data_IF_532707277902
#
_entry.id   IF_532707277902
#
_cell.length_a   1.000
_cell.length_b   1.000
_cell.length_c   1.000
_cell.angle_alpha   90.00
_cell.angle_beta   90.00
_cell.angle_gamma   90.00
#
_symmetry.space_group_name_H-M   'P 1'
#
loop_
_entity.id
_entity.type
_entity.pdbx_description
1 polymer ?
#
# COMPACT_ATOMS: atom_id res chain seq x y z
N UNK A 1 -3.85 -101.98 -39.93
CA UNK A 1 -4.50 -101.15 -39.04
C UNK A 1 -3.94 -100.60 -38.21
N UNK A 2 -3.77 -98.73 -38.79
CA UNK A 2 -2.60 -97.72 -37.93
C UNK A 2 -4.06 -96.51 -38.04
N UNK A 3 -4.38 -96.38 -36.80
CA UNK A 3 -5.36 -94.79 -36.70
C UNK A 3 -4.50 -94.18 -36.84
N UNK A 4 -4.67 -92.75 -37.21
CA UNK A 4 -3.91 -91.85 -37.24
C UNK A 4 -4.58 -90.76 -36.36
N UNK A 5 -4.68 -90.58 -35.38
CA UNK A 5 -4.91 -89.36 -33.70
C UNK A 5 -4.60 -87.80 -34.43
N UNK A 6 -5.28 -87.11 -35.02
CA UNK A 6 -5.08 -85.90 -35.72
C UNK A 6 -4.83 -84.80 -34.05
N UNK A 7 -3.96 -84.25 -34.33
CA UNK A 7 -3.28 -82.96 -33.02
C UNK A 7 -3.85 -81.64 -33.34
N UNK A 8 -4.46 -81.46 -33.73
CA UNK A 8 -5.27 -79.81 -33.09
C UNK A 8 -4.54 -79.30 -32.61
N UNK A 9 -3.64 -78.25 -33.02
CA UNK A 9 -3.31 -77.49 -32.53
C UNK A 9 -4.16 -75.65 -32.31
N UNK A 10 -4.48 -75.76 -31.12
CA UNK A 10 -5.18 -74.56 -30.92
C UNK A 10 -4.26 -73.43 -30.34
N UNK A 11 -4.14 -72.74 -31.51
CA UNK A 11 -3.22 -71.21 -31.23
C UNK A 11 -3.60 -70.72 -30.30
N UNK A 12 -4.04 -69.92 -29.39
CA UNK A 12 -4.80 -69.40 -28.14
C UNK A 12 -4.34 -67.93 -28.31
N UNK A 13 -4.26 -67.44 -28.91
CA UNK A 13 -3.96 -65.83 -29.06
C UNK A 13 -4.35 -64.88 -27.25
N UNK A 14 -2.92 -65.10 -26.58
CA UNK A 14 -3.29 -63.86 -25.74
C UNK A 14 -3.23 -62.38 -26.28
N UNK A 15 -4.39 -62.19 -26.27
CA UNK A 15 -4.77 -60.44 -26.12
C UNK A 15 -4.32 -59.96 -24.30
N UNK A 16 -2.92 -59.82 -24.49
CA UNK A 16 -2.41 -58.76 -22.75
C UNK A 16 -3.16 -57.35 -23.32
N UNK A 17 -4.29 -57.24 -22.78
CA UNK A 17 -4.52 -55.39 -22.69
C UNK A 17 -3.91 -54.84 -21.80
N UNK A 18 -3.21 -53.93 -22.23
CA UNK A 18 -2.68 -53.09 -21.65
C UNK A 18 -3.82 -52.48 -20.58
N UNK A 19 -3.71 -52.81 -19.39
CA UNK A 19 -4.75 -51.42 -18.40
C UNK A 19 -3.64 -50.43 -18.37
N UNK A 20 -4.18 -49.11 -18.96
CA UNK A 20 -3.72 -48.07 -18.68
C UNK A 20 -4.58 -47.56 -17.64
N UNK A 21 -3.65 -47.78 -16.71
CA UNK A 21 -3.57 -47.02 -15.53
C UNK A 21 -3.67 -45.84 -15.68
N UNK A 22 -4.89 -45.51 -15.66
CA UNK A 22 -5.17 -43.71 -15.74
C UNK A 22 -4.88 -43.21 -14.74
N UNK A 23 -3.50 -43.27 -13.98
CA UNK A 23 -3.15 -42.01 -13.16
C UNK A 23 -3.79 -40.40 -13.48
N UNK A 24 -5.31 -40.84 -12.99
CA UNK A 24 -5.41 -39.14 -12.82
C UNK A 24 -4.88 -38.55 -11.87
N UNK A 25 -3.95 -38.25 -12.66
CA UNK A 25 -3.06 -37.03 -11.85
C UNK A 25 -4.05 -35.74 -10.87
N UNK A 26 -4.30 -36.41 -9.49
CA UNK A 26 -4.97 -35.69 -8.68
C UNK A 26 -3.69 -34.22 -8.78
N UNK A 27 -4.01 -33.31 -9.68
CA UNK A 27 -3.54 -32.51 -9.51
C UNK A 27 -4.86 -31.48 -7.98
N UNK A 28 -3.89 -31.94 -7.06
CA UNK A 28 -4.83 -30.93 -5.94
C UNK A 28 -4.58 -29.68 -6.62
N UNK A 29 -5.99 -28.61 -7.15
CA UNK A 29 -5.66 -27.30 -6.93
C UNK A 29 -5.34 -26.91 -5.84
N UNK A 30 -3.69 -26.49 -6.03
CA UNK A 30 -3.88 -25.71 -4.63
C UNK A 30 -4.45 -24.34 -4.70
N UNK A 31 -5.24 -24.32 -3.92
CA UNK A 31 -6.26 -22.99 -3.89
C UNK A 31 -4.88 -21.86 -3.63
N UNK A 32 -4.94 -21.21 -4.51
CA UNK A 32 -3.76 -19.93 -4.51
C UNK A 32 -4.88 -18.84 -3.22
N UNK A 33 -3.92 -18.39 -2.43
CA UNK A 33 -4.84 -17.73 -1.21
C UNK A 33 -5.42 -16.65 -1.57
N UNK A 34 -6.71 -16.28 -1.66
CA UNK A 34 -7.57 -15.41 -2.40
C UNK A 34 -6.56 -14.21 -1.62
N UNK A 35 -6.75 -13.41 -2.57
CA UNK A 35 -5.66 -12.54 -2.58
C UNK A 35 -6.60 -10.81 -1.98
N UNK A 36 -6.05 -10.86 -0.37
CA UNK A 36 -6.92 -9.89 0.21
C UNK A 36 -6.73 -8.81 -0.36
N UNK A 37 -7.35 -7.88 -0.68
CA UNK A 37 -7.46 -6.33 -0.63
C UNK A 37 -7.13 -5.57 0.36
N UNK A 38 -6.27 -4.70 0.89
CA UNK A 38 -5.61 -4.22 1.46
C UNK A 38 -5.97 -2.35 1.20
N UNK A 39 -6.74 -1.88 2.09
CA UNK A 39 -6.97 -0.29 1.66
C UNK A 39 -6.46 0.52 2.78
N UNK A 40 -5.50 1.60 1.87
CA UNK A 40 -4.62 2.35 2.57
C UNK A 40 -5.27 3.33 2.69
N UNK A 41 -5.65 4.39 3.70
CA UNK A 41 -5.44 5.86 4.22
C UNK A 41 -4.37 6.31 4.05
N UNK A 42 -4.25 6.89 2.49
CA UNK A 42 -3.24 7.74 1.70
C UNK A 42 -3.32 9.34 2.91
N UNK A 43 -2.06 9.31 3.53
CA UNK A 43 -2.69 10.69 4.56
C UNK A 43 -3.77 10.96 5.21
N UNK A 44 -4.42 10.03 5.39
CA UNK A 44 -5.91 9.39 6.07
C UNK A 44 -6.71 9.82 4.85
N UNK A 45 -8.24 10.11 5.00
CA UNK A 45 -9.21 10.58 4.78
C UNK A 45 -8.94 11.60 3.79
N UNK A 46 -8.01 11.71 3.30
CA UNK A 46 -7.33 13.44 2.57
C UNK A 46 -8.20 13.89 1.52
N UNK A 47 -9.34 13.44 1.19
CA UNK A 47 -10.22 13.66 0.24
C UNK A 47 -12.00 14.78 0.95
N UNK A 48 -11.25 14.35 2.40
CA UNK A 48 -12.50 14.36 3.38
C UNK A 48 -11.98 15.53 4.39
N UNK A 49 -11.00 15.49 4.71
CA UNK A 49 -10.51 16.24 5.92
C UNK A 49 -8.87 16.85 5.58
N UNK A 50 -9.03 17.38 6.43
CA UNK A 50 -7.29 18.03 5.94
C UNK A 50 -6.10 16.85 6.35
N UNK A 51 -5.58 16.58 5.15
CA UNK A 51 -4.29 15.68 5.44
C UNK A 51 -3.37 15.86 6.20
N UNK A 52 -3.39 14.28 6.95
CA UNK A 52 -2.17 14.06 8.27
C UNK A 52 -2.71 14.64 9.69
N UNK A 53 -3.97 14.89 9.56
CA UNK A 53 -4.88 15.52 10.80
C UNK A 53 -5.19 14.12 11.44
N UNK A 54 -4.97 14.35 12.77
CA UNK A 54 -6.39 12.97 13.23
C UNK A 54 -7.35 12.96 12.82
N UNK A 55 -8.24 13.98 12.78
CA UNK A 55 -9.26 13.65 12.03
C UNK A 55 -9.63 12.97 10.94
N UNK A 56 -8.59 13.81 9.72
CA UNK A 56 -8.29 12.34 8.60
C UNK A 56 -8.46 11.07 8.65
N UNK A 57 -7.23 10.36 9.98
CA UNK A 57 -6.64 9.27 10.10
C UNK A 57 -8.27 8.49 10.95
N UNK A 58 -8.73 9.45 11.87
CA UNK A 58 -10.32 9.14 12.36
C UNK A 58 -11.12 8.72 11.04
N UNK A 59 -11.37 9.49 10.46
CA UNK A 59 -12.68 9.53 9.54
C UNK A 59 -12.10 7.82 8.29
N UNK A 60 -10.65 7.67 8.34
CA UNK A 60 -10.11 6.94 7.23
C UNK A 60 -10.18 5.65 8.10
N UNK A 61 -10.01 5.61 9.09
CA UNK A 61 -9.96 4.23 10.12
C UNK A 61 -11.60 3.81 10.26
N UNK A 62 -12.71 4.80 10.57
CA UNK A 62 -13.97 4.69 10.71
C UNK A 62 -15.06 4.28 9.24
N UNK A 63 -14.05 4.53 7.80
CA UNK A 63 -14.42 4.29 6.64
C UNK A 63 -14.15 2.77 6.14
N UNK A 64 -13.12 2.28 6.61
CA UNK A 64 -12.54 0.90 6.66
C UNK A 64 -11.54 0.64 6.54
N UNK A 65 -10.81 1.79 6.62
CA UNK A 65 -8.92 1.81 5.89
C UNK A 65 -8.34 0.20 6.71
N UNK A 66 -7.94 -0.94 6.26
CA UNK A 66 -6.89 -1.19 7.03
C UNK A 66 -5.55 -0.62 7.57
N UNK A 67 -5.55 -0.16 6.86
CA UNK A 67 -3.97 1.10 7.51
C UNK A 67 -4.27 2.10 7.15
N UNK A 68 -3.44 3.16 7.97
CA UNK A 68 -3.46 5.14 7.88
C UNK A 68 -1.68 5.26 6.93
N UNK A 69 -1.20 5.89 6.55
CA UNK A 69 -0.31 6.26 5.99
C UNK A 69 -0.07 7.76 6.44
N UNK A 70 0.92 7.58 6.97
CA UNK A 70 1.62 9.17 7.92
C UNK A 70 2.84 9.37 7.17
N UNK A 71 3.26 10.63 6.00
CA UNK A 71 4.25 11.24 5.71
C UNK A 71 4.75 11.91 7.21
N UNK A 72 6.05 11.98 7.13
CA UNK A 72 6.98 12.53 8.57
C UNK A 72 8.00 13.51 7.45
N UNK A 73 8.27 14.85 8.34
CA UNK A 73 9.11 16.22 8.22
C UNK A 73 9.68 16.21 9.52
N UNK A 74 11.00 16.64 9.28
CA UNK A 74 11.36 17.29 11.02
C UNK A 74 11.57 18.31 11.15
N UNK A 75 11.38 18.96 12.29
CA UNK A 75 11.77 20.42 12.83
C UNK A 75 12.86 20.66 13.52
N UNK A 76 12.85 22.06 12.84
CA UNK A 76 14.40 22.61 13.36
C UNK A 76 14.95 21.85 14.66
N UNK A 77 14.05 21.50 15.54
CA UNK A 77 15.04 20.54 17.23
C UNK A 77 14.57 19.14 16.59
N UNK A 78 14.92 18.84 15.83
CA UNK A 78 14.58 17.40 15.34
C UNK A 78 13.11 16.40 15.54
N UNK A 79 12.09 17.01 15.89
CA UNK A 79 10.98 16.43 15.93
C UNK A 79 10.40 16.08 14.74
N UNK A 80 9.51 15.09 14.97
CA UNK A 80 8.50 14.16 13.99
C UNK A 80 7.77 14.41 13.77
N UNK A 81 7.06 15.87 12.36
CA UNK A 81 6.10 15.76 12.54
C UNK A 81 4.94 15.34 11.22
N UNK A 82 3.81 14.92 11.32
CA UNK A 82 2.77 14.49 10.22
C UNK A 82 2.85 15.30 9.28
N UNK A 83 3.21 15.16 8.43
CA UNK A 83 3.66 16.06 6.15
C UNK A 83 4.02 15.54 5.43
N UNK A 84 3.32 15.47 4.39
CA UNK A 84 3.84 14.67 3.03
C UNK A 84 4.51 16.47 2.95
N UNK A 85 4.76 17.69 2.67
CA UNK A 85 5.73 18.64 2.22
C UNK A 85 6.40 19.24 3.37
N UNK A 86 7.44 19.62 3.27
CA UNK A 86 8.39 20.50 4.57
C UNK A 86 7.44 21.87 4.26
N UNK A 87 7.35 22.28 2.96
CA UNK A 87 7.05 23.59 2.89
C UNK A 87 5.27 23.86 3.14
N UNK A 88 5.22 24.80 4.63
CA UNK A 88 4.05 24.47 4.76
C UNK A 88 2.94 25.32 4.54
N UNK A 89 2.78 26.63 3.69
CA UNK A 89 2.31 27.67 3.37
C UNK A 89 0.91 27.21 2.83
N UNK A 90 0.88 26.01 1.69
CA UNK A 90 0.03 25.73 1.14
C UNK A 90 -1.23 24.61 1.65
N UNK A 91 -0.81 24.44 3.21
CA UNK A 91 -1.79 23.74 3.91
C UNK A 91 -2.22 23.82 5.52
N UNK A 92 -1.18 25.01 5.34
CA UNK A 92 -1.19 26.05 7.19
C UNK A 92 -1.55 27.27 6.66
N UNK A 93 -2.16 27.82 7.94
CA UNK A 93 -2.56 29.29 8.04
C UNK A 93 -1.24 30.10 8.45
N UNK A 94 0.54 29.61 7.87
CA UNK A 94 1.46 30.21 8.44
C UNK A 94 1.63 31.44 7.65
N UNK A 95 1.56 31.57 6.10
CA UNK A 95 1.58 32.82 6.02
C UNK A 95 0.46 34.06 6.41
N UNK A 96 -0.33 33.90 6.78
CA UNK A 96 -0.99 34.78 7.79
C UNK A 96 -0.43 35.23 9.05
N UNK A 97 0.07 34.75 9.70
CA UNK A 97 1.21 35.17 11.11
C UNK A 97 2.28 36.19 10.73
N UNK A 98 1.76 37.14 11.48
CA UNK A 98 2.73 38.34 10.97
C UNK A 98 4.18 37.87 11.77
N UNK A 99 4.14 37.58 13.08
CA UNK A 99 5.17 36.72 13.72
C UNK A 99 5.92 36.22 13.18
N UNK A 100 5.32 35.52 11.63
CA UNK A 100 6.63 34.38 10.89
C UNK A 100 6.95 35.04 9.64
N UNK A 101 6.55 36.53 9.35
CA UNK A 101 6.78 37.03 8.00
C UNK A 101 7.99 37.26 7.53
N UNK A 102 9.18 37.52 7.95
CA UNK A 102 10.30 37.53 8.04
C UNK A 102 11.16 36.43 8.22
N UNK A 103 10.23 34.88 8.20
CA UNK A 103 11.15 33.72 8.09
C UNK A 103 10.65 32.94 6.88
N UNK A 104 10.16 33.73 5.96
CA UNK A 104 9.73 33.46 4.40
C UNK A 104 11.32 33.28 4.02
N UNK A 105 11.12 32.11 3.11
CA UNK A 105 12.96 31.62 2.76
C UNK A 105 12.82 31.39 1.07
N UNK A 106 13.57 31.18 0.23
CA UNK A 106 13.25 30.28 -0.91
C UNK A 106 14.62 29.35 -0.80
N UNK A 107 14.19 28.35 -0.90
CA UNK A 107 14.56 26.88 -0.86
C UNK A 107 14.77 26.25 -2.49
N UNK A 108 15.65 25.31 -2.60
CA UNK A 108 15.82 24.08 -3.41
C UNK A 108 14.93 23.09 -3.11
N UNK A 109 13.96 22.37 -3.13
CA UNK A 109 13.20 20.84 -3.02
C UNK A 109 13.58 20.39 -4.17
N UNK A 110 13.56 19.01 -4.08
CA UNK A 110 14.02 18.32 -5.58
C UNK A 110 13.93 18.88 -6.46
N UNK A 111 15.44 19.61 -6.84
CA UNK A 111 15.70 21.02 -7.41
C UNK A 111 14.97 21.66 -8.58
N UNK A 112 13.48 21.71 -7.45
CA UNK A 112 12.52 22.77 -7.61
C UNK A 112 12.60 24.19 -6.52
N UNK A 113 12.86 25.29 -6.83
CA UNK A 113 12.75 26.40 -6.53
C UNK A 113 11.67 26.78 -5.80
N UNK A 114 11.52 26.71 -4.45
CA UNK A 114 10.49 26.87 -3.49
C UNK A 114 10.39 28.11 -2.86
N UNK A 115 9.87 29.00 -2.61
CA UNK A 115 9.50 30.12 -1.72
C UNK A 115 8.37 29.77 -0.64
N UNK A 116 8.68 30.28 0.48
CA UNK A 116 7.73 30.02 1.39
C UNK A 116 8.39 29.49 2.69
N UNK A 117 7.47 29.29 3.77
CA UNK A 117 7.84 28.68 5.09
C UNK A 117 8.48 27.17 5.03
N UNK A 118 9.41 26.80 5.79
CA UNK A 118 9.43 25.30 5.98
C UNK A 118 9.76 24.89 7.24
N UNK A 119 9.12 23.19 7.49
CA UNK A 119 9.35 22.91 8.92
C UNK A 119 10.50 22.67 9.73
N UNK A 120 11.64 22.58 9.23
CA UNK A 120 12.86 22.83 9.72
C UNK A 120 13.80 23.87 9.77
N UNK A 121 12.66 24.68 9.55
CA UNK A 121 12.68 26.20 10.04
C UNK A 121 12.53 26.48 11.55
N UNK A 122 11.41 25.83 11.85
CA UNK A 122 10.36 26.25 13.59
C UNK A 122 10.90 25.17 13.92
N UNK A 123 11.11 25.86 15.28
CA UNK A 123 10.45 24.28 16.28
C UNK A 123 9.08 24.04 16.85
N UNK A 124 9.30 22.62 17.15
CA UNK A 124 8.10 21.47 17.61
C UNK A 124 7.23 22.71 18.44
N UNK A 125 7.32 23.64 19.37
CA UNK A 125 6.74 23.96 19.71
C UNK A 125 6.25 25.34 19.34
N UNK A 126 6.99 26.24 18.22
CA UNK A 126 6.61 27.17 17.38
C UNK A 126 5.26 26.94 16.56
N UNK A 127 5.40 25.32 15.92
CA UNK A 127 4.52 25.01 15.39
C UNK A 127 2.96 24.48 16.17
N UNK A 128 3.47 23.81 16.83
CA UNK A 128 2.09 23.31 17.46
C UNK A 128 1.09 24.82 18.16
N UNK A 129 1.86 25.73 18.78
CA UNK A 129 1.36 27.03 19.27
C UNK A 129 0.51 27.74 18.23
N UNK A 130 0.67 27.99 17.32
CA UNK A 130 1.06 28.78 16.49
C UNK A 130 0.29 28.64 15.21
N UNK A 131 0.49 27.64 14.22
CA UNK A 131 0.37 27.03 13.39
C UNK A 131 -1.18 25.63 12.92
N UNK A 132 -2.16 26.29 12.53
CA UNK A 132 -3.51 25.50 11.79
C UNK A 132 -3.00 24.91 10.70
N UNK A 133 -3.85 23.56 10.43
CA UNK A 133 -4.16 22.92 9.44
C UNK A 133 -5.12 23.83 8.37
N UNK A 134 -5.21 24.26 7.40
CA UNK A 134 -6.25 24.93 6.32
C UNK A 134 -7.15 23.67 6.22
N UNK A 135 -8.72 24.10 6.71
CA UNK A 135 -9.67 23.36 6.02
C UNK A 135 -9.87 23.10 4.98
N UNK A 136 -10.00 22.37 3.90
CA UNK A 136 -10.36 22.47 2.47
C UNK A 136 -11.85 22.94 2.55
N UNK A 137 -11.97 24.06 1.50
CA UNK A 137 -13.05 24.34 1.34
C UNK A 137 -13.70 23.98 0.06
#
# INVERSE_FOLDING_TARGET
>A
MIKKTGLSLCLLSMLTGCNDDDKSSRYSEEKTPEAKIIIVGHRGASALRPEHTLASYQKAMDDGADFIEPDLVSTKDGVLVARHENEISGTTNISTLSQFKDREKTKIIDGTSLKGWFTEDFTYNELQQNVRARERT
#
